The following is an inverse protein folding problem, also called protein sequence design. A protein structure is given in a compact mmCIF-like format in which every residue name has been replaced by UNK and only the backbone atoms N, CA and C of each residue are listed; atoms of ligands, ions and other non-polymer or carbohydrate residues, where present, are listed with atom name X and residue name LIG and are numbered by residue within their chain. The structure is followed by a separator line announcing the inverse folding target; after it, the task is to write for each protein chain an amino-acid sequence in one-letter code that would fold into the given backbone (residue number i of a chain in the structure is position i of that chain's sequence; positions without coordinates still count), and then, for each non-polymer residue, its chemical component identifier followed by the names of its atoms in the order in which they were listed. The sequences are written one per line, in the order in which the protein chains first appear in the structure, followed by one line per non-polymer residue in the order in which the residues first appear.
data_IF_450250791401
#
_entry.id   IF_450250791401
#
_cell.length_a   1.000
_cell.length_b   1.000
_cell.length_c   1.000
_cell.angle_alpha   90.00
_cell.angle_beta   90.00
_cell.angle_gamma   90.00
#
_symmetry.space_group_name_H-M   'P 1'
#
loop_
_entity.id
_entity.type
_entity.pdbx_description
1 polymer ?
#
# COMPACT_ATOMS: atom_id res chain seq x y z
N UNK A 1 30.63 -72.47 -2.42
CA UNK A 1 30.89 -72.31 -3.34
C UNK A 1 30.73 -71.10 -4.45
N UNK A 2 31.08 -69.46 -4.08
CA UNK A 2 32.07 -68.78 -3.39
C UNK A 2 31.92 -67.58 -3.82
N UNK A 3 32.00 -66.40 -2.75
CA UNK A 3 32.32 -64.72 -3.29
C UNK A 3 33.85 -65.13 -3.46
N UNK A 4 34.63 -63.85 -3.98
CA UNK A 4 34.74 -62.75 -4.39
C UNK A 4 34.55 -62.10 -5.60
N UNK A 5 34.69 -60.31 -5.82
CA UNK A 5 34.90 -59.78 -4.58
C UNK A 5 34.72 -58.27 -5.41
N UNK A 6 35.19 -57.52 -4.33
CA UNK A 6 35.44 -55.98 -5.26
C UNK A 6 36.94 -55.72 -5.69
N UNK A 7 36.90 -54.20 -6.13
CA UNK A 7 37.78 -53.65 -5.36
C UNK A 7 37.56 -52.41 -5.35
N UNK A 8 37.84 -51.41 -4.05
CA UNK A 8 37.81 -50.24 -4.12
C UNK A 8 39.29 -49.68 -4.49
N UNK A 9 39.31 -48.06 -4.59
CA UNK A 9 39.93 -47.26 -4.25
C UNK A 9 39.99 -45.85 -5.46
N UNK A 10 39.39 -45.26 -4.57
CA UNK A 10 40.43 -43.84 -3.99
C UNK A 10 39.79 -43.02 -2.38
N UNK A 11 40.42 -43.06 -1.33
CA UNK A 11 39.69 -42.19 -0.32
C UNK A 11 40.03 -40.62 -0.73
N UNK A 12 40.06 -39.42 -0.41
CA UNK A 12 40.59 -38.89 0.69
C UNK A 12 39.35 -38.41 1.50
N UNK A 13 40.28 -38.20 3.21
CA UNK A 13 39.72 -37.70 4.41
C UNK A 13 40.06 -36.32 4.15
N UNK A 14 39.26 -35.35 4.36
CA UNK A 14 38.99 -34.34 5.20
C UNK A 14 37.87 -33.51 5.55
N UNK A 15 37.60 -33.22 6.88
CA UNK A 15 36.71 -32.26 7.39
C UNK A 15 37.30 -31.54 8.84
N UNK A 16 36.85 -30.87 9.35
CA UNK A 16 36.48 -29.22 9.13
C UNK A 16 37.09 -27.83 9.81
N UNK A 17 36.52 -26.85 10.01
CA UNK A 17 37.09 -26.16 10.33
C UNK A 17 37.41 -25.00 10.05
N UNK A 18 37.24 -23.64 10.74
CA UNK A 18 37.83 -22.26 10.76
C UNK A 18 36.82 -21.17 9.85
N UNK A 19 35.86 -20.52 9.94
CA UNK A 19 35.66 -19.21 10.25
C UNK A 19 36.23 -18.33 9.10
N UNK A 20 35.30 -17.28 8.81
CA UNK A 20 35.81 -16.21 8.28
C UNK A 20 34.48 -15.55 8.13
N UNK A 21 34.86 -14.13 8.87
CA UNK A 21 33.51 -12.81 8.64
C UNK A 21 34.20 -12.02 7.52
N UNK A 22 33.22 -12.48 6.55
CA UNK A 22 33.77 -11.64 4.79
C UNK A 22 32.75 -10.14 5.39
N UNK A 23 34.07 -9.43 6.22
CA UNK A 23 33.48 -7.50 6.37
C UNK A 23 33.51 -7.31 5.13
N UNK A 24 32.56 -7.34 4.20
CA UNK A 24 32.26 -6.36 3.15
C UNK A 24 31.74 -4.99 3.18
N UNK A 25 33.00 -4.14 2.84
CA UNK A 25 33.12 -2.85 3.07
C UNK A 25 31.45 -1.81 2.64
N UNK A 26 31.17 -1.30 2.95
CA UNK A 26 29.84 -0.06 2.65
C UNK A 26 30.66 0.84 2.46
N UNK A 27 30.67 1.46 0.57
CA UNK A 27 30.74 1.79 0.21
C UNK A 27 29.63 3.28 0.13
N UNK A 28 30.51 4.19 0.80
CA UNK A 28 29.08 5.10 0.73
C UNK A 28 29.29 6.45 0.20
N UNK A 29 28.48 5.96 -1.14
CA UNK A 29 28.62 6.66 -2.58
C UNK A 29 27.66 8.69 -2.01
N UNK A 30 28.72 9.45 -2.38
CA UNK A 30 28.61 10.64 -2.34
C UNK A 30 26.93 11.46 -2.70
N UNK A 31 26.51 11.78 -1.79
CA UNK A 31 25.15 12.91 -2.18
C UNK A 31 25.87 14.34 -2.84
N UNK A 32 26.28 13.89 -4.35
CA UNK A 32 26.51 15.48 -4.85
C UNK A 32 25.17 15.99 -5.38
N UNK A 33 25.02 17.50 -5.03
CA UNK A 33 23.63 17.80 -5.76
C UNK A 33 23.81 18.90 -6.96
N UNK A 34 23.25 17.79 -8.24
CA UNK A 34 22.66 18.20 -9.64
C UNK A 34 21.42 18.76 -9.86
N UNK A 35 21.19 19.88 -9.47
CA UNK A 35 20.07 19.99 -10.17
C UNK A 35 19.54 19.86 -11.84
N UNK A 36 18.03 20.01 -11.50
CA UNK A 36 17.54 20.19 -12.88
C UNK A 36 16.31 19.07 -13.29
N UNK A 37 14.85 19.12 -13.01
CA UNK A 37 13.90 19.59 -13.89
C UNK A 37 13.92 18.21 -14.43
N UNK A 38 12.37 17.56 -13.57
CA UNK A 38 11.53 17.54 -14.64
C UNK A 38 9.73 17.27 -14.44
N UNK A 39 8.99 17.60 -13.44
CA UNK A 39 7.22 17.80 -13.59
C UNK A 39 7.01 16.35 -13.27
N UNK A 40 5.88 16.69 -12.29
CA UNK A 40 4.61 16.42 -12.20
C UNK A 40 4.24 14.63 -12.00
N UNK A 41 3.81 14.63 -10.84
CA UNK A 41 3.06 13.60 -10.28
C UNK A 41 2.12 14.17 -8.85
N UNK A 42 1.32 14.57 -9.11
CA UNK A 42 0.13 14.95 -7.72
C UNK A 42 -0.25 14.35 -7.11
N UNK A 43 -0.42 14.40 -5.71
CA UNK A 43 -1.16 13.56 -4.83
C UNK A 43 -1.40 14.31 -3.18
N UNK A 44 -2.41 14.39 -2.75
CA UNK A 44 -2.83 15.62 -1.97
C UNK A 44 -2.36 15.30 -0.38
N UNK A 45 -2.42 16.86 -0.20
CA UNK A 45 -2.24 17.55 1.58
C UNK A 45 -3.40 16.61 2.12
N UNK A 46 -3.51 15.94 3.09
CA UNK A 46 -4.14 16.09 4.14
C UNK A 46 -3.45 16.90 5.01
N UNK A 47 -4.29 18.02 5.58
CA UNK A 47 -3.65 19.26 6.79
C UNK A 47 -4.45 18.11 7.88
N UNK A 48 -3.40 17.50 9.40
CA UNK A 48 -3.92 17.37 10.23
C UNK A 48 -2.41 17.74 11.37
N UNK A 49 -3.52 18.65 12.05
CA UNK A 49 -2.23 19.72 13.14
C UNK A 49 -2.25 19.00 14.06
N UNK A 50 -0.69 19.34 14.99
CA UNK A 50 0.18 19.44 16.33
C UNK A 50 0.04 18.58 16.82
N UNK A 51 0.70 18.49 17.82
CA UNK A 51 1.12 18.13 19.43
C UNK A 51 1.20 16.24 19.36
N UNK A 52 2.68 15.80 19.37
CA UNK A 52 3.01 15.35 20.13
C UNK A 52 4.32 15.73 21.02
N UNK A 53 4.44 15.67 21.82
CA UNK A 53 5.85 16.32 23.14
C UNK A 53 7.16 15.76 22.90
N UNK A 54 8.17 16.27 22.27
CA UNK A 54 8.99 15.53 22.08
C UNK A 54 9.71 14.81 23.86
N UNK A 55 9.90 13.39 23.73
CA UNK A 55 10.60 12.84 24.86
C UNK A 55 11.83 11.95 23.87
N UNK A 56 12.48 12.98 23.34
CA UNK A 56 13.86 12.93 22.72
C UNK A 56 15.01 12.44 23.68
N UNK A 57 15.36 10.97 23.95
CA UNK A 57 15.96 10.81 24.94
C UNK A 57 17.24 11.28 25.19
N UNK A 58 18.32 11.02 26.23
CA UNK A 58 19.78 11.77 26.56
C UNK A 58 19.94 10.87 25.32
N UNK A 59 21.09 10.90 24.37
CA UNK A 59 21.73 10.47 23.97
C UNK A 59 22.98 10.05 24.75
N UNK A 60 23.99 8.99 24.23
CA UNK A 60 24.79 8.23 24.99
C UNK A 60 26.08 8.97 24.37
N UNK A 61 26.40 10.28 25.45
CA UNK A 61 27.61 11.04 25.32
C UNK A 61 28.89 9.90 26.09
N UNK A 62 29.33 9.24 25.67
CA UNK A 62 30.13 8.32 26.38
C UNK A 62 30.93 8.90 27.59
N UNK A 63 30.95 8.64 29.16
CA UNK A 63 31.42 9.33 29.93
C UNK A 63 33.52 9.37 29.75
N UNK A 64 33.85 10.03 29.83
CA UNK A 64 35.46 9.97 29.73
C UNK A 64 35.63 8.70 30.72
N UNK A 65 36.09 7.98 30.43
CA UNK A 65 36.82 7.24 31.26
C UNK A 65 38.11 7.42 32.28
N UNK A 66 37.47 8.11 33.27
CA UNK A 66 38.43 8.15 34.72
C UNK A 66 38.40 7.01 35.31
N UNK A 67 39.70 6.74 35.05
CA UNK A 67 39.98 5.25 36.27
C UNK A 67 39.49 5.78 37.81
N UNK A 68 39.10 4.59 38.33
CA UNK A 68 39.36 4.86 39.35
C UNK A 68 40.65 5.59 40.00
N UNK A 69 40.47 6.49 40.44
CA UNK A 69 41.72 7.37 41.51
C UNK A 69 41.74 6.87 42.42
N UNK A 70 42.59 4.97 42.42
CA UNK A 70 42.56 4.37 43.63
C UNK A 70 43.24 5.12 45.15
N UNK A 71 43.14 6.11 44.86
CA UNK A 71 43.57 7.00 46.15
C UNK A 71 43.07 8.18 46.64
N UNK A 72 42.10 8.46 46.41
CA UNK A 72 41.24 9.07 46.93
C UNK A 72 40.00 8.45 48.29
N UNK A 73 40.67 7.96 48.96
CA UNK A 73 40.64 7.07 50.32
C UNK A 73 41.45 6.86 51.29
N UNK A 74 42.24 7.86 51.37
CA UNK A 74 43.27 8.35 52.58
C UNK A 74 42.35 9.56 53.68
N UNK A 75 41.84 10.56 53.32
CA UNK A 75 41.83 11.61 53.97
C UNK A 75 40.37 11.53 54.40
N UNK A 76 39.54 10.69 55.03
CA UNK A 76 38.60 11.01 56.02
C UNK A 76 39.19 10.29 57.17
N UNK A 77 38.82 11.51 58.41
CA UNK A 77 39.31 10.80 59.49
C UNK A 77 38.35 8.94 59.74
N UNK A 78 39.56 8.42 60.10
CA UNK A 78 38.63 6.73 60.18
C UNK A 78 37.86 6.88 61.26
N UNK A 79 36.74 6.45 61.46
CA UNK A 79 36.11 6.52 63.06
C UNK A 79 37.07 5.34 63.67
N UNK A 80 38.07 4.55 62.93
CA UNK A 80 38.32 4.37 64.14
C UNK A 80 40.23 5.01 64.50
N UNK A 81 40.38 5.88 63.47
CA UNK A 81 41.49 7.06 63.92
C UNK A 81 41.38 7.43 65.20
N UNK A 82 40.02 8.35 64.90
CA UNK A 82 39.53 9.03 65.96
C UNK A 82 39.55 8.49 67.33
N UNK A 83 39.15 7.12 67.34
CA UNK A 83 38.90 6.48 68.00
C UNK A 83 40.55 5.55 69.16
N UNK A 84 41.15 5.18 68.06
CA UNK A 84 42.70 5.56 68.34
C UNK A 84 42.91 6.58 69.39
N UNK A 85 42.97 8.02 69.00
CA UNK A 85 43.40 9.38 68.96
C UNK A 85 42.45 9.67 70.71
N UNK A 86 41.21 9.20 71.01
CA UNK A 86 40.80 9.13 72.39
C UNK A 86 41.08 7.98 73.59
N UNK A 87 42.14 6.68 73.18
CA UNK A 87 42.70 6.17 74.25
C UNK A 87 44.12 6.57 74.30
N UNK A 88 44.75 7.35 73.30
CA UNK A 88 45.68 8.16 73.52
C UNK A 88 46.31 8.86 74.58
N UNK A 89 44.87 9.99 74.25
CA UNK A 89 44.64 10.93 75.10
C UNK A 89 44.38 10.44 76.75
N UNK A 90 43.57 9.49 76.76
CA UNK A 90 43.18 8.19 77.84
C UNK A 90 44.38 8.09 78.74
N UNK A 91 45.92 7.66 77.78
CA UNK A 91 46.89 7.54 78.14
C UNK A 91 47.73 8.55 78.90
N UNK A 92 47.92 9.22 78.62
CA UNK A 92 48.60 11.08 79.14
C UNK A 92 47.54 11.45 79.81
N UNK A 93 46.65 10.95 80.16
CA UNK A 93 45.73 11.70 81.22
C UNK A 93 46.46 10.76 82.63
N UNK A 94 46.94 9.42 82.52
CA UNK A 94 47.69 9.46 84.13
C UNK A 94 47.11 7.68 84.44
N UNK A 95 47.81 6.92 84.53
CA UNK A 95 47.44 6.05 85.36
C UNK A 95 48.21 5.14 86.25
N UNK A 96 48.06 6.07 87.32
CA UNK A 96 48.77 5.96 89.00
C UNK A 96 48.15 5.50 89.61
N UNK A 97 46.38 5.25 90.17
CA UNK A 97 45.49 4.77 90.97
C UNK A 97 44.73 3.69 90.16
N UNK A 98 44.37 2.20 90.74
CA UNK A 98 44.09 1.61 90.43
C UNK A 98 42.99 1.39 89.64
N UNK A 99 41.87 2.57 89.81
CA UNK A 99 40.39 2.91 89.53
C UNK A 99 40.62 3.66 88.17
N UNK A 100 41.84 4.32 87.80
CA UNK A 100 42.13 4.87 86.46
C UNK A 100 42.83 3.37 85.38
N UNK A 101 43.40 2.83 85.96
CA UNK A 101 43.50 1.74 85.26
C UNK A 101 42.56 0.39 85.14
N UNK A 102 41.50 0.53 85.85
CA UNK A 102 40.11 -0.11 85.55
C UNK A 102 39.29 -0.01 84.14
N UNK A 103 39.09 1.97 84.86
CA UNK A 103 37.78 2.79 83.55
C UNK A 103 39.06 2.84 82.53
N UNK A 104 40.59 2.49 82.38
CA UNK A 104 40.96 2.29 81.22
C UNK A 104 40.79 1.04 80.27
N UNK A 105 40.75 -0.11 81.47
CA UNK A 105 40.28 -1.37 80.54
C UNK A 105 39.18 -1.86 80.18
N UNK A 106 38.17 -0.72 80.73
CA UNK A 106 36.57 -1.25 80.29
C UNK A 106 36.40 -0.30 79.16
N UNK A 107 37.06 0.64 79.04
CA UNK A 107 37.15 1.40 77.93
C UNK A 107 37.58 0.76 76.71
N UNK A 108 38.86 0.22 76.65
CA UNK A 108 39.41 -0.46 75.72
C UNK A 108 38.57 -1.78 75.32
N UNK A 109 37.69 -2.46 76.38
CA UNK A 109 37.07 -3.82 76.14
C UNK A 109 35.92 -3.25 75.10
N UNK A 110 34.98 -1.80 75.49
CA UNK A 110 34.02 -1.31 75.10
C UNK A 110 33.79 -1.16 73.28
N UNK A 111 35.42 -0.67 73.04
CA UNK A 111 35.90 -0.35 71.92
C UNK A 111 36.27 -1.62 71.48
N UNK A 112 36.93 -2.30 71.87
CA UNK A 112 36.87 -3.55 71.23
C UNK A 112 35.65 -4.62 70.58
N UNK A 113 34.81 -4.12 71.58
CA UNK A 113 34.18 -4.64 71.27
C UNK A 113 32.43 -3.71 69.87
N UNK A 114 32.87 -3.09 70.28
CA UNK A 114 32.46 -1.71 69.12
C UNK A 114 33.08 -2.16 67.37
N UNK A 115 34.34 -2.24 67.46
CA UNK A 115 34.89 -2.72 66.43
C UNK A 115 34.63 -3.84 66.12
N UNK A 116 34.24 -4.90 66.80
CA UNK A 116 33.51 -6.58 66.52
C UNK A 116 32.58 -6.10 66.00
N UNK A 117 32.06 -5.39 66.18
CA UNK A 117 30.17 -5.39 65.80
C UNK A 117 30.02 -4.62 64.50
N UNK A 118 31.21 -3.74 64.44
CA UNK A 118 31.57 -3.08 63.05
C UNK A 118 32.23 -3.94 62.08
N UNK A 119 33.19 -4.60 62.26
CA UNK A 119 33.67 -5.54 61.67
C UNK A 119 32.50 -6.60 60.80
N UNK A 120 31.59 -7.15 61.62
CA UNK A 120 30.61 -8.17 61.60
C UNK A 120 29.72 -7.67 60.93
N UNK A 121 28.64 -6.34 60.68
CA UNK A 121 28.45 -5.48 60.19
C UNK A 121 28.74 -5.29 58.75
N UNK A 122 30.02 -5.10 58.35
CA UNK A 122 31.24 -5.09 57.37
C UNK A 122 31.13 -5.93 56.62
N UNK A 123 31.50 -6.89 57.33
CA UNK A 123 31.64 -8.35 56.34
C UNK A 123 30.18 -8.69 56.23
N UNK A 124 29.02 -8.31 56.53
CA UNK A 124 27.57 -8.84 56.64
C UNK A 124 27.22 -8.07 54.96
N UNK A 125 27.48 -7.13 55.17
CA UNK A 125 26.60 -6.05 53.86
C UNK A 125 27.89 -6.13 52.47
N UNK A 126 29.05 -6.93 52.67
CA UNK A 126 30.21 -7.52 52.17
C UNK A 126 29.29 -8.24 51.12
N UNK A 127 28.98 -9.56 52.15
CA UNK A 127 27.86 -10.64 51.49
C UNK A 127 26.93 -9.97 50.47
N UNK A 128 25.95 -9.63 51.27
CA UNK A 128 25.25 -8.55 50.67
C UNK A 128 25.02 -8.43 49.12
N UNK A 129 26.15 -7.52 48.84
CA UNK A 129 26.42 -6.64 47.76
C UNK A 129 26.71 -7.95 46.97
N UNK A 130 27.33 -8.78 47.60
CA UNK A 130 28.14 -9.96 46.58
C UNK A 130 26.47 -10.65 45.56
N UNK A 131 25.89 -11.00 46.69
CA UNK A 131 24.42 -11.74 46.55
C UNK A 131 23.90 -10.92 45.60
N UNK A 132 23.85 -9.47 45.38
CA UNK A 132 22.96 -8.64 44.45
C UNK A 132 23.67 -8.30 43.30
N UNK A 133 25.15 -8.67 43.33
CA UNK A 133 26.01 -8.23 42.20
C UNK A 133 25.69 -9.73 41.03
N UNK A 134 25.62 -10.74 42.22
CA UNK A 134 25.23 -11.77 41.06
C UNK A 134 24.13 -12.50 40.58
N UNK A 135 22.88 -11.94 41.56
CA UNK A 135 21.55 -11.81 41.16
C UNK A 135 21.48 -10.95 40.19
N UNK A 136 22.29 -9.36 39.55
CA UNK A 136 22.45 -9.04 38.73
C UNK A 136 22.69 -9.10 37.28
N UNK A 137 23.77 -10.43 37.82
CA UNK A 137 24.82 -11.11 36.56
C UNK A 137 23.85 -11.96 36.04
N UNK A 138 22.88 -12.97 36.97
CA UNK A 138 22.02 -13.77 36.27
C UNK A 138 20.75 -13.02 35.40
N UNK A 139 20.66 -12.23 36.16
CA UNK A 139 19.31 -11.56 35.81
C UNK A 139 19.93 -10.91 34.41
N UNK A 140 21.15 -9.84 33.73
CA UNK A 140 21.31 -9.08 33.25
C UNK A 140 21.17 -10.12 31.74
N UNK A 141 21.90 -11.41 32.47
CA UNK A 141 22.51 -12.56 31.46
C UNK A 141 21.10 -13.11 30.93
N UNK A 142 20.20 -14.03 31.34
CA UNK A 142 18.77 -14.22 30.97
C UNK A 142 18.01 -13.06 30.42
N UNK A 143 17.96 -11.60 30.64
CA UNK A 143 17.22 -10.66 29.18
C UNK A 143 18.24 -10.31 28.14
N UNK A 144 19.15 -10.70 28.43
CA UNK A 144 19.80 -10.96 27.10
C UNK A 144 19.54 -11.96 26.09
N UNK A 145 19.62 -13.05 26.74
CA UNK A 145 19.00 -14.51 26.47
C UNK A 145 17.92 -14.69 25.45
N UNK A 146 16.96 -14.06 26.69
CA UNK A 146 15.66 -13.84 26.20
C UNK A 146 15.37 -12.64 24.80
N UNK A 147 15.76 -11.42 24.70
CA UNK A 147 16.23 -11.06 23.96
C UNK A 147 16.62 -11.51 22.60
N UNK A 148 17.87 -12.42 22.80
CA UNK A 148 18.21 -13.18 21.70
C UNK A 148 17.54 -13.60 21.06
N UNK A 149 16.47 -15.07 21.48
CA UNK A 149 15.78 -15.91 21.17
C UNK A 149 14.47 -14.68 20.42
N UNK A 150 13.67 -13.96 21.28
CA UNK A 150 12.71 -13.29 20.44
C UNK A 150 13.26 -12.72 19.18
N UNK A 151 14.78 -11.76 19.08
CA UNK A 151 14.99 -11.72 18.14
C UNK A 151 15.46 -12.44 17.00
N UNK A 152 15.56 -13.75 17.22
CA UNK A 152 15.74 -14.55 16.18
C UNK A 152 13.94 -15.62 16.11
N UNK A 153 13.49 -15.46 16.96
CA UNK A 153 12.21 -15.53 16.75
C UNK A 153 11.30 -14.79 15.78
N UNK A 154 11.30 -13.58 15.93
CA UNK A 154 10.61 -12.56 14.96
C UNK A 154 11.25 -12.24 13.57
N UNK A 155 13.06 -12.96 13.19
CA UNK A 155 13.23 -12.93 12.12
C UNK A 155 13.03 -14.41 11.05
N UNK A 156 12.55 -15.19 11.79
CA UNK A 156 11.99 -16.75 11.42
C UNK A 156 10.36 -16.10 10.94
N UNK A 157 9.82 -15.31 11.44
CA UNK A 157 8.47 -15.19 11.24
C UNK A 157 8.68 -14.30 10.64
N UNK A 158 8.86 -12.98 9.97
CA UNK A 158 9.09 -12.34 8.85
C UNK A 158 9.62 -13.23 7.32
N UNK A 159 10.24 -13.72 8.12
CA UNK A 159 10.58 -14.95 6.74
C UNK A 159 9.30 -16.09 6.33
N UNK A 160 8.89 -16.50 7.32
CA UNK A 160 7.87 -16.97 6.88
C UNK A 160 6.28 -16.20 6.35
N UNK A 161 6.51 -15.16 6.93
CA UNK A 161 5.27 -14.31 6.40
C UNK A 161 5.95 -14.00 4.81
N UNK A 162 7.32 -13.46 4.44
CA UNK A 162 7.63 -13.34 3.00
C UNK A 162 6.91 -14.51 2.10
N UNK A 163 7.83 -15.58 2.41
CA UNK A 163 6.86 -17.41 1.97
C UNK A 163 5.66 -17.10 2.07
N UNK A 164 5.09 -16.27 2.72
CA UNK A 164 3.63 -16.86 3.09
C UNK A 164 2.80 -15.78 1.90
N UNK A 165 3.51 -14.68 1.77
CA UNK A 165 2.66 -13.54 0.63
C UNK A 165 3.16 -13.56 -0.53
N UNK A 166 4.42 -14.34 -0.91
CA UNK A 166 5.15 -14.80 -2.04
C UNK A 166 4.21 -15.75 -2.72
N UNK A 167 3.74 -16.84 -1.90
CA UNK A 167 3.04 -17.70 -2.26
C UNK A 167 1.51 -17.44 -2.52
N UNK A 168 0.71 -16.45 -1.99
CA UNK A 168 -0.51 -15.79 -2.31
C UNK A 168 -0.31 -14.92 -3.78
N UNK A 169 0.61 -14.90 -3.60
CA UNK A 169 0.94 -13.75 -5.14
C UNK A 169 0.82 -14.79 -6.27
N UNK A 170 2.10 -15.51 -5.84
CA UNK A 170 1.48 -16.44 -6.87
C UNK A 170 0.17 -17.52 -7.40
N UNK A 171 -0.42 -17.57 -6.13
CA UNK A 171 -2.03 -18.14 -6.24
C UNK A 171 -2.43 -17.26 -6.88
N UNK A 172 -2.62 -15.72 -6.50
CA UNK A 172 -3.14 -15.13 -7.63
C UNK A 172 -2.82 -14.37 -8.48
N UNK A 173 -1.84 -14.89 -8.62
CA UNK A 173 -1.16 -14.48 -10.06
C UNK A 173 -1.81 -15.79 -10.96
N UNK A 174 -1.78 -17.15 -10.89
CA UNK A 174 -2.38 -18.44 -11.94
C UNK A 174 -3.99 -18.40 -11.98
N UNK A 175 -4.49 -17.75 -10.59
CA UNK A 175 -6.10 -17.70 -10.67
C UNK A 175 -6.42 -16.50 -11.38
N UNK A 176 -5.68 -15.27 -11.59
CA UNK A 176 -5.93 -14.02 -12.27
C UNK A 176 -5.77 -14.66 -14.01
N UNK A 177 -4.41 -15.41 -14.30
CA UNK A 177 -4.24 -16.17 -15.79
C UNK A 177 -5.05 -16.97 -16.09
N UNK A 178 -5.68 -17.90 -15.11
CA UNK A 178 -7.06 -18.78 -15.01
C UNK A 178 -8.22 -18.16 -16.05
N UNK A 179 -8.47 -17.27 -14.94
CA UNK A 179 -9.76 -16.29 -15.30
C UNK A 179 -9.63 -15.70 -16.38
N UNK A 180 -9.05 -15.10 -16.58
CA UNK A 180 -8.36 -14.30 -18.00
C UNK A 180 -8.71 -15.50 -19.34
N UNK A 181 -8.37 -16.74 -19.42
CA UNK A 181 -8.33 -17.87 -20.36
C UNK A 181 -9.68 -17.91 -20.22
N UNK A 182 -10.82 -18.54 -19.16
CA UNK A 182 -12.06 -18.83 -18.85
C UNK A 182 -12.74 -17.86 -19.35
N UNK A 183 -12.36 -16.21 -19.24
CA UNK A 183 -12.76 -15.08 -19.94
C UNK A 183 -12.68 -14.94 -21.79
N UNK A 184 -11.63 -15.69 -22.44
CA UNK A 184 -11.62 -15.50 -23.36
C UNK A 184 -11.78 -16.75 -24.14
N UNK A 185 -12.08 -17.83 -23.68
CA UNK A 185 -12.95 -18.96 -24.00
C UNK A 185 -14.47 -18.35 -23.73
N UNK A 186 -15.15 -17.92 -22.37
CA UNK A 186 -16.47 -17.08 -22.84
C UNK A 186 -16.87 -16.20 -23.46
N UNK A 187 -15.90 -15.40 -24.08
CA UNK A 187 -15.80 -14.46 -25.05
C UNK A 187 -15.96 -15.29 -26.50
N UNK A 188 -15.00 -16.33 -26.92
CA UNK A 188 -15.07 -16.89 -28.14
C UNK A 188 -16.34 -17.68 -28.31
N UNK A 189 -17.09 -18.03 -27.28
CA UNK A 189 -18.32 -18.72 -26.86
C UNK A 189 -19.66 -17.42 -27.00
N UNK A 190 -19.12 -16.44 -27.02
CA UNK A 190 -20.16 -15.19 -26.66
C UNK A 190 -20.53 -14.37 -27.98
N UNK A 191 -19.25 -13.88 -28.12
CA UNK A 191 -19.27 -13.71 -30.07
C UNK A 191 -19.81 -14.56 -30.67
N UNK A 192 -21.60 -14.70 -30.61
CA UNK A 192 -22.78 -14.76 -30.41
C UNK A 192 -22.60 -15.12 -32.46
N UNK A 193 -22.73 -16.41 -32.38
CA UNK A 193 -22.11 -17.60 -33.55
C UNK A 193 -21.56 -16.56 -34.79
N UNK A 194 -20.23 -16.74 -35.07
CA UNK A 194 -20.71 -16.02 -37.01
C UNK A 194 -21.38 -17.30 -37.89
N UNK A 195 -22.89 -16.93 -37.54
CA UNK A 195 -23.29 -18.51 -38.31
C UNK A 195 -24.42 -18.70 -37.05
N UNK A 196 -24.26 -18.05 -35.49
CA UNK A 196 -26.27 -18.38 -35.04
C UNK A 196 -27.29 -17.91 -35.98
N UNK A 197 -28.31 -18.98 -35.35
CA UNK A 197 -29.77 -18.73 -35.67
C UNK A 197 -30.34 -17.26 -35.69
N UNK A 198 -30.31 -16.54 -34.42
CA UNK A 198 -30.38 -15.27 -34.53
C UNK A 198 -29.51 -14.07 -35.21
N UNK A 199 -28.01 -14.13 -35.47
CA UNK A 199 -27.85 -13.58 -36.63
C UNK A 199 -28.13 -13.83 -37.90
N UNK A 200 -28.56 -15.09 -37.72
CA UNK A 200 -28.96 -15.17 -39.28
C UNK A 200 -30.38 -15.03 -39.65
N UNK A 201 -31.02 -14.87 -38.53
CA UNK A 201 -32.27 -14.17 -38.95
C UNK A 201 -32.63 -12.75 -39.19
N UNK A 202 -31.34 -12.34 -38.03
CA UNK A 202 -31.39 -10.76 -37.85
C UNK A 202 -30.90 -10.51 -39.30
N UNK A 203 -30.02 -11.13 -39.95
CA UNK A 203 -29.60 -10.57 -41.75
C UNK A 203 -30.71 -10.96 -42.60
N UNK A 204 -31.37 -12.23 -42.54
CA UNK A 204 -32.35 -12.58 -43.25
C UNK A 204 -33.42 -11.10 -43.36
N UNK A 205 -33.97 -10.74 -42.41
CA UNK A 205 -34.70 -9.81 -42.07
C UNK A 205 -34.63 -8.17 -42.29
N UNK A 206 -33.04 -8.08 -42.27
CA UNK A 206 -32.57 -6.92 -42.64
C UNK A 206 -32.92 -6.90 -44.02
N UNK A 207 -31.98 -7.84 -44.80
CA UNK A 207 -32.26 -7.63 -46.33
C UNK A 207 -33.90 -7.56 -46.90
N UNK A 208 -34.80 -8.52 -46.03
CA UNK A 208 -36.27 -8.08 -46.42
C UNK A 208 -36.39 -7.08 -46.66
N UNK A 209 -36.30 -6.57 -45.39
CA UNK A 209 -36.70 -4.47 -45.38
C UNK A 209 -35.94 -4.09 -46.44
N UNK A 210 -34.65 -4.12 -46.47
CA UNK A 210 -34.28 -3.54 -47.44
C UNK A 210 -34.98 -3.93 -49.02
N UNK A 211 -35.42 -4.50 -49.63
CA UNK A 211 -36.08 -4.82 -50.36
C UNK A 211 -37.32 -4.43 -50.78
N UNK A 212 -38.47 -4.64 -49.40
CA UNK A 212 -39.59 -4.01 -49.16
C UNK A 212 -39.26 -2.38 -49.47
N UNK A 213 -38.33 -1.62 -48.70
CA UNK A 213 -38.15 -0.33 -49.13
C UNK A 213 -37.56 0.04 -50.30
N UNK A 214 -36.93 -1.01 -51.08
CA UNK A 214 -36.46 -0.35 -52.67
C UNK A 214 -37.57 -0.36 -53.35
N UNK A 215 -38.75 -1.63 -53.33
CA UNK A 215 -39.88 -1.91 -54.14
C UNK A 215 -41.54 -0.57 -53.42
N UNK A 216 -41.04 -0.19 -52.47
CA UNK A 216 -41.60 0.99 -52.03
C UNK A 216 -41.44 2.35 -52.54
N UNK A 217 -39.98 2.85 -53.09
CA UNK A 217 -39.21 3.84 -53.57
C UNK A 217 -39.68 2.96 -55.16
N UNK A 218 -39.46 2.35 -55.41
CA UNK A 218 -40.14 2.04 -57.18
C UNK A 218 -41.52 2.22 -57.50
N UNK A 219 -42.75 2.06 -56.18
CA UNK A 219 -44.15 2.06 -56.74
C UNK A 219 -44.17 3.57 -56.83
N UNK A 220 -43.50 4.17 -55.80
CA UNK A 220 -43.90 5.95 -55.34
C UNK A 220 -43.34 6.72 -56.24
N UNK A 221 -42.28 6.26 -56.71
CA UNK A 221 -41.69 6.82 -58.25
C UNK A 221 -42.60 6.27 -59.96
N UNK A 222 -43.21 5.46 -59.88
CA UNK A 222 -44.02 5.04 -60.58
C UNK A 222 -45.37 6.28 -60.51
N UNK A 223 -46.24 5.79 -59.29
CA UNK A 223 -46.88 6.80 -58.62
C UNK A 223 -46.87 8.39 -59.34
N UNK A 224 -45.53 8.92 -59.04
CA UNK A 224 -45.14 10.40 -59.36
C UNK A 224 -45.43 10.24 -60.99
N UNK A 225 -44.38 9.28 -61.53
CA UNK A 225 -44.71 9.62 -63.13
C UNK A 225 -46.34 9.68 -63.68
N UNK A 226 -47.07 8.86 -62.84
CA UNK A 226 -48.38 8.54 -63.47
C UNK A 226 -49.04 9.82 -63.34
N UNK A 227 -48.61 10.22 -62.32
CA UNK A 227 -49.29 11.61 -62.01
C UNK A 227 -48.85 12.62 -63.15
N UNK A 228 -47.47 12.88 -63.23
CA UNK A 228 -47.26 13.45 -64.30
C UNK A 228 -47.80 13.68 -65.42
N UNK A 229 -47.82 12.29 -65.66
CA UNK A 229 -48.37 11.98 -67.40
C UNK A 229 -50.09 12.01 -67.35
N UNK A 230 -50.57 12.15 -66.06
CA UNK A 230 -51.77 12.51 -65.92
C UNK A 230 -52.39 14.26 -66.02
N UNK A 231 -51.21 14.63 -65.50
CA UNK A 231 -51.32 16.42 -65.94
C UNK A 231 -50.89 16.88 -67.26
N UNK A 232 -49.91 16.15 -68.25
CA UNK A 232 -49.80 16.16 -69.46
C UNK A 232 -50.68 16.31 -70.39
N UNK A 233 -52.01 14.81 -69.95
CA UNK A 233 -53.10 14.73 -70.64
C UNK A 233 -54.08 15.59 -70.40
N UNK A 234 -54.24 16.33 -69.45
CA UNK A 234 -55.03 17.21 -69.04
C UNK A 234 -54.33 18.72 -69.98
N UNK A 235 -53.31 18.92 -69.37
CA UNK A 235 -52.62 19.85 -70.43
C UNK A 235 -53.39 19.62 -71.93
N UNK A 236 -52.78 18.28 -72.82
CA UNK A 236 -52.87 18.11 -74.09
C UNK A 236 -54.62 18.64 -74.15
N UNK A 237 -55.71 18.00 -73.30
CA UNK A 237 -57.28 18.33 -73.42
C UNK A 237 -57.36 19.41 -73.77
N UNK A 238 -57.00 20.04 -72.97
CA UNK A 238 -57.05 21.96 -72.38
C UNK A 238 -56.95 22.35 -73.85
N UNK A 239 -55.61 22.30 -74.31
CA UNK A 239 -55.29 22.65 -75.98
C UNK A 239 -56.16 22.68 -76.85
N UNK A 240 -56.34 21.49 -77.15
CA UNK A 240 -57.32 20.64 -78.17
C UNK A 240 -58.94 21.42 -77.82
N UNK A 241 -59.51 21.57 -76.27
CA UNK A 241 -60.48 22.17 -76.13
C UNK A 241 -60.39 24.23 -76.65
N UNK A 242 -58.93 24.15 -76.67
CA UNK A 242 -59.10 25.81 -77.10
C UNK A 242 -59.09 25.90 -78.61
N UNK A 243 -58.21 24.76 -79.49
CA UNK A 243 -57.93 24.64 -80.82
C UNK A 243 -59.80 24.59 -81.32
N UNK A 244 -60.46 23.79 -80.83
CA UNK A 244 -61.76 23.74 -81.25
C UNK A 244 -62.56 24.80 -80.91
N UNK A 245 -62.30 25.63 -79.77
CA UNK A 245 -63.11 26.83 -80.01
C UNK A 245 -62.53 27.57 -80.52
N UNK A 246 -61.07 28.06 -81.41
CA UNK A 246 -60.67 28.60 -81.98
C UNK A 246 -61.40 28.34 -83.55
N UNK A 247 -61.38 27.11 -84.04
CA UNK A 247 -61.58 26.90 -85.18
C UNK A 247 -63.41 26.90 -85.09
N UNK A 248 -63.78 26.92 -84.31
CA UNK A 248 -65.72 26.97 -84.28
C UNK A 248 -66.15 28.46 -83.74
N UNK A 249 -65.16 29.24 -83.75
CA UNK A 249 -65.26 30.76 -84.22
C UNK A 249 -64.72 31.18 -85.89
N UNK A 250 -63.57 30.42 -86.01
CA UNK A 250 -63.07 30.71 -87.31
C UNK A 250 -64.79 30.21 -88.62
N UNK A 251 -65.23 29.15 -88.53
CA UNK A 251 -66.18 28.87 -88.50
C UNK A 251 -67.05 29.17 -89.13
N UNK A 252 -67.46 29.71 -87.72
CA UNK A 252 -68.96 30.42 -87.38
C UNK A 252 -68.72 31.83 -86.70
N UNK A 253 -68.40 32.61 -87.61
CA UNK A 253 -67.81 34.62 -87.25
C UNK A 253 -69.15 34.88 -86.61
N UNK A 254 -69.01 35.14 -85.28
CA UNK A 254 -70.04 35.37 -84.67
C UNK A 254 -71.04 36.99 -85.58
N UNK A 255 -72.57 37.00 -85.54
CA UNK A 255 -73.14 38.24 -86.39
C UNK A 255 -72.51 39.55 -85.93
N UNK A 256 -72.09 40.91 -86.65
CA UNK A 256 -71.97 42.00 -86.14
C UNK A 256 -73.72 42.18 -85.36
N UNK A 257 -73.53 43.02 -84.00
CA UNK A 257 -74.81 43.30 -83.61
C UNK A 257 -75.11 44.68 -84.34
N UNK A 258 -76.54 44.36 -84.73
CA UNK A 258 -77.55 45.11 -85.60
C UNK A 258 -78.75 45.57 -84.84
N UNK A 259 -78.97 46.81 -84.41
CA UNK A 259 -80.64 46.93 -83.33
C UNK A 259 -81.77 46.43 -84.17
N UNK A 260 -83.03 47.15 -82.85
CA UNK A 260 -84.03 47.31 -82.90
C UNK A 260 -85.02 45.84 -83.49
N UNK A 261 -86.30 45.81 -83.00
CA UNK A 261 -87.31 46.33 -81.83
C UNK A 261 -88.66 46.09 -82.11
N UNK A 262 -89.50 46.30 -81.00
CA UNK A 262 -90.97 46.20 -81.11
C UNK A 262 -91.85 44.55 -81.20
N UNK A 263 -92.52 43.94 -80.07
CA UNK A 263 -94.31 44.53 -79.80
C UNK A 263 -94.60 43.84 -80.24
N UNK A 264 -95.95 43.31 -80.10
CA UNK A 264 -96.59 43.46 -78.61
C UNK A 264 -98.23 41.85 -79.11
N UNK A 265 -98.85 41.55 -77.98
CA UNK A 265 -99.34 42.09 -76.65
C UNK A 265 -100.65 41.70 -76.25
N UNK A 266 -100.62 41.05 -74.87
CA UNK A 266 -101.71 40.56 -74.40
C UNK A 266 -102.86 39.84 -74.83
N UNK A 267 -103.76 38.73 -74.16
CA UNK A 267 -104.42 39.47 -72.74
C UNK A 267 -104.90 38.13 -72.07
N UNK A 268 -105.17 37.83 -70.87
CA UNK A 268 -106.13 37.66 -69.78
C UNK A 268 -106.84 36.22 -69.76
N UNK A 269 -106.80 35.05 -69.21
CA UNK A 269 -107.30 35.42 -67.58
C UNK A 269 -108.82 34.49 -67.56
N UNK A 270 -109.17 33.98 -66.45
CA UNK A 270 -108.68 33.78 -65.15
C UNK A 270 -108.35 32.83 -63.80
#
# INVERSE_FOLDING_TARGET
METPGAPDMLASVAAPEEDKDSEAEVEVESREEFTSSLSSLSSPSFTSSSSAKDLSSPGMLAPPVVAPDATAHADAPSGLEAELEHLRQALEGGLDTKEAKEKFLHEVVKMRVKQEEKLTAALQAKRSLHQELEFLRVAKKEKLREATEAKRSLRKEIERLRAENEKKMKEANESRVRLKRELEQARQVRVCDKGCEAGRLRAKYSAQIEDLQAKLQHAEADREQLRADLLREREAREHLEKVVKELQEQLWPRPRPENVGGEGSAELDP
#
